data_IF_127504382834
#
_entry.id   IF_127504382834
#
_cell.length_a   1.000
_cell.length_b   1.000
_cell.length_c   1.000
_cell.angle_alpha   90.00
_cell.angle_beta   90.00
_cell.angle_gamma   90.00
#
_symmetry.space_group_name_H-M   'P 1'
#
loop_
_entity.id
_entity.type
_entity.pdbx_description
1 polymer ?
#
# COMPACT_ATOMS: atom_id res chain seq x y z
N UNK A 1 -10.00 -76.78 -35.64
CA UNK A 1 -9.22 -76.97 -34.18
C UNK A 1 -8.55 -76.09 -34.13
N UNK A 2 -8.60 -74.78 -34.55
CA UNK A 2 -7.47 -73.72 -34.48
C UNK A 2 -8.48 -72.06 -34.32
N UNK A 3 -9.08 -72.55 -33.56
CA UNK A 3 -9.60 -71.49 -32.62
C UNK A 3 -9.63 -71.36 -31.31
N UNK A 4 -8.92 -72.00 -30.05
CA UNK A 4 -9.94 -72.12 -28.62
C UNK A 4 -8.46 -72.33 -27.76
N UNK A 5 -7.19 -71.96 -28.81
CA UNK A 5 -5.64 -71.55 -27.65
C UNK A 5 -5.92 -70.26 -27.61
N UNK A 6 -6.43 -69.17 -27.95
CA UNK A 6 -5.95 -67.42 -27.87
C UNK A 6 -6.58 -66.86 -26.31
N UNK A 7 -7.84 -67.49 -26.31
CA UNK A 7 -8.56 -66.64 -25.04
C UNK A 7 -7.53 -67.04 -23.22
N UNK A 8 -6.63 -67.96 -23.18
CA UNK A 8 -6.14 -67.81 -21.71
C UNK A 8 -4.68 -67.32 -21.82
N UNK A 9 -4.55 -67.06 -22.76
CA UNK A 9 -3.37 -66.05 -22.62
C UNK A 9 -3.29 -64.78 -22.43
N UNK A 10 -4.30 -64.07 -23.23
CA UNK A 10 -4.71 -62.35 -23.06
C UNK A 10 -5.20 -62.31 -21.78
N UNK A 11 -6.19 -63.22 -21.09
CA UNK A 11 -6.73 -63.17 -19.31
C UNK A 11 -5.33 -63.28 -18.92
N UNK A 12 -4.57 -63.54 -19.39
CA UNK A 12 -3.54 -64.55 -18.04
C UNK A 12 -2.77 -62.63 -17.69
N UNK A 13 -2.34 -62.36 -19.64
CA UNK A 13 -1.97 -60.91 -19.00
C UNK A 13 -2.30 -59.46 -19.11
N UNK A 14 -3.92 -59.68 -19.19
CA UNK A 14 -4.72 -58.71 -18.27
C UNK A 14 -4.95 -59.14 -17.09
N UNK A 15 -4.49 -60.18 -16.30
CA UNK A 15 -4.38 -60.37 -14.80
C UNK A 15 -3.09 -60.00 -14.28
N UNK A 16 -2.13 -60.25 -14.78
CA UNK A 16 -0.51 -59.63 -14.45
C UNK A 16 -0.41 -58.24 -14.15
N UNK A 17 -0.93 -57.22 -15.57
CA UNK A 17 -0.60 -55.96 -15.52
C UNK A 17 -2.07 -55.33 -14.39
N UNK A 18 -3.25 -55.93 -13.67
CA UNK A 18 -3.59 -55.48 -12.76
C UNK A 18 -3.05 -55.55 -11.31
N UNK A 19 -2.54 -56.80 -11.04
CA UNK A 19 -1.28 -57.31 -9.86
C UNK A 19 -0.29 -55.79 -9.56
N UNK A 20 0.20 -55.22 -10.53
CA UNK A 20 1.23 -53.89 -10.43
C UNK A 20 0.55 -52.91 -9.47
N UNK A 21 -0.45 -52.82 -9.49
CA UNK A 21 -1.26 -51.08 -8.96
C UNK A 21 -2.04 -51.62 -7.79
N UNK A 22 -1.74 -52.62 -7.12
CA UNK A 22 -2.55 -52.94 -6.02
C UNK A 22 -1.75 -53.05 -4.40
N UNK A 23 -0.32 -52.68 -4.79
CA UNK A 23 0.94 -52.73 -3.78
C UNK A 23 0.42 -51.12 -2.65
N UNK A 24 -0.25 -51.77 -2.18
CA UNK A 24 -0.99 -50.30 -1.22
C UNK A 24 0.34 -49.03 -0.50
N UNK A 25 1.99 -49.97 -0.63
CA UNK A 25 2.98 -49.14 -0.57
C UNK A 25 3.08 -47.81 -1.72
N UNK A 26 2.99 -48.49 -2.90
CA UNK A 26 3.10 -47.48 -4.17
C UNK A 26 2.00 -46.55 -4.22
N UNK A 27 1.06 -47.22 -3.80
CA UNK A 27 -0.35 -45.63 -4.02
C UNK A 27 0.22 -45.22 -3.08
N UNK A 28 0.63 -45.17 -1.62
CA UNK A 28 1.02 -44.01 -0.20
C UNK A 28 1.79 -43.30 -0.91
N UNK A 29 2.93 -44.04 -1.65
CA UNK A 29 4.21 -43.33 -1.77
C UNK A 29 4.13 -42.12 -2.92
N UNK A 30 3.22 -42.41 -3.87
CA UNK A 30 2.68 -41.72 -4.92
C UNK A 30 2.02 -40.36 -4.51
N UNK A 31 0.48 -41.12 -3.83
CA UNK A 31 0.34 -39.55 -2.62
C UNK A 31 0.84 -39.27 -2.34
N UNK A 32 1.88 -39.34 -1.41
CA UNK A 32 2.57 -38.63 -0.80
C UNK A 32 3.77 -37.86 -1.14
N UNK A 33 4.11 -38.25 -2.35
CA UNK A 33 5.14 -37.23 -3.11
C UNK A 33 4.30 -36.34 -4.37
N UNK A 34 3.18 -36.66 -4.78
CA UNK A 34 2.12 -35.23 -5.12
C UNK A 34 1.74 -34.63 -4.05
N UNK A 35 1.50 -34.92 -2.80
CA UNK A 35 0.83 -34.09 -1.57
C UNK A 35 2.06 -33.03 -1.05
N UNK A 36 3.63 -33.67 -0.95
CA UNK A 36 4.83 -33.18 -0.67
C UNK A 36 5.18 -32.28 -1.91
N UNK A 37 5.19 -32.36 -3.15
CA UNK A 37 5.01 -31.64 -4.00
C UNK A 37 4.34 -30.15 -4.36
N UNK A 38 3.22 -30.70 -3.73
CA UNK A 38 2.32 -29.42 -4.16
C UNK A 38 2.16 -28.67 -3.03
N UNK A 39 2.37 -29.25 -1.61
CA UNK A 39 2.27 -28.71 -0.88
C UNK A 39 3.55 -27.54 -0.01
N UNK A 40 4.52 -27.97 -0.68
CA UNK A 40 6.28 -27.76 0.15
C UNK A 40 5.94 -26.30 -0.29
N UNK A 41 5.73 -25.72 -1.54
CA UNK A 41 5.53 -24.38 -2.03
C UNK A 41 4.45 -23.26 -0.89
N UNK A 42 3.39 -23.69 0.02
CA UNK A 42 2.47 -22.98 0.28
C UNK A 42 2.96 -22.75 2.06
N UNK A 43 4.23 -23.79 2.71
CA UNK A 43 5.21 -23.70 3.80
C UNK A 43 6.21 -22.52 4.03
N UNK A 44 6.66 -22.89 2.66
CA UNK A 44 7.80 -21.73 2.49
C UNK A 44 7.49 -20.61 1.98
N UNK A 45 6.90 -20.17 0.99
CA UNK A 45 6.51 -19.09 0.46
C UNK A 45 5.42 -17.84 0.75
N UNK A 46 4.67 -18.22 2.42
CA UNK A 46 3.91 -17.48 2.20
C UNK A 46 4.13 -16.60 3.27
N UNK A 47 5.33 -16.89 4.21
CA UNK A 47 5.72 -15.73 5.19
C UNK A 47 5.81 -14.47 4.91
N UNK A 48 7.05 -14.48 3.47
CA UNK A 48 7.68 -13.45 3.27
C UNK A 48 6.57 -12.69 2.28
N UNK A 49 4.87 -13.44 1.62
CA UNK A 49 4.27 -12.85 1.04
C UNK A 49 3.06 -12.40 1.80
N UNK A 50 2.64 -12.62 3.11
CA UNK A 50 1.94 -12.01 3.52
C UNK A 50 2.49 -10.99 4.65
N UNK A 51 3.63 -10.77 4.96
CA UNK A 51 4.14 -9.62 5.19
C UNK A 51 4.74 -8.82 4.44
N UNK A 52 5.38 -8.76 3.43
CA UNK A 52 5.84 -8.25 2.38
C UNK A 52 4.52 -7.75 1.39
N UNK A 53 3.11 -8.18 1.44
CA UNK A 53 2.28 -8.10 0.26
C UNK A 53 1.60 -6.69 0.82
N UNK A 54 1.41 -7.07 2.23
CA UNK A 54 0.36 -5.93 3.02
C UNK A 54 1.12 -4.59 3.00
N UNK A 55 2.71 -4.99 3.07
CA UNK A 55 4.00 -2.85 2.69
C UNK A 55 3.58 -2.68 1.68
N UNK A 56 3.42 -3.63 0.24
CA UNK A 56 3.36 -3.18 -0.80
C UNK A 56 2.18 -2.55 -1.30
N UNK A 57 0.94 -2.51 -0.40
CA UNK A 57 -0.23 -1.52 -0.71
C UNK A 57 -0.31 -0.51 -0.20
N UNK A 58 0.48 -0.20 0.72
CA UNK A 58 0.96 1.27 1.30
C UNK A 58 1.74 2.02 0.90
N UNK A 59 0.99 2.71 -0.20
CA UNK A 59 1.48 4.04 -0.87
C UNK A 59 1.77 5.04 0.62
N UNK A 60 3.64 5.44 0.88
CA UNK A 60 3.36 6.59 1.79
C UNK A 60 2.50 7.44 1.39
N UNK A 61 1.47 7.62 1.44
CA UNK A 61 0.65 8.42 2.63
C UNK A 61 1.40 9.81 3.41
N UNK A 62 2.32 10.27 2.64
CA UNK A 62 3.59 10.82 3.48
C UNK A 62 4.02 12.38 2.54
N UNK A 63 3.01 13.30 2.96
CA UNK A 63 3.19 14.71 2.78
C UNK A 63 4.79 15.11 3.47
N UNK A 64 5.34 15.50 2.75
CA UNK A 64 7.00 15.87 2.90
C UNK A 64 7.01 17.17 4.28
N UNK A 65 8.12 16.96 4.56
CA UNK A 65 8.19 18.29 5.93
C UNK A 65 9.30 19.64 5.02
N UNK A 66 8.21 20.56 4.14
CA UNK A 66 8.63 21.42 3.54
C UNK A 66 9.54 22.74 4.61
N UNK A 67 9.44 22.58 5.92
CA UNK A 67 9.97 23.82 6.76
C UNK A 67 11.18 22.62 7.72
N UNK A 68 11.24 21.39 7.84
CA UNK A 68 11.83 20.69 8.59
C UNK A 68 13.64 20.78 7.41
N UNK A 69 12.96 20.09 6.31
CA UNK A 69 13.51 20.24 4.71
C UNK A 69 14.39 20.70 4.75
N UNK A 70 13.59 22.36 4.63
CA UNK A 70 14.34 23.69 4.56
C UNK A 70 14.13 23.94 2.42
N UNK A 71 12.66 23.56 2.42
CA UNK A 71 12.43 23.12 0.69
C UNK A 71 11.78 24.46 0.41
N UNK A 72 11.10 24.92 1.49
CA UNK A 72 10.17 26.02 1.49
C UNK A 72 10.69 27.52 2.74
N UNK A 73 11.03 28.79 2.53
CA UNK A 73 11.48 29.35 3.16
C UNK A 73 10.06 29.89 4.34
N UNK A 74 10.35 30.23 5.85
CA UNK A 74 8.98 30.64 6.36
C UNK A 74 8.12 31.26 5.96
N UNK A 75 8.09 32.27 4.88
CA UNK A 75 7.40 33.38 4.56
C UNK A 75 6.32 32.59 3.08
N UNK A 76 7.59 32.06 2.69
CA UNK A 76 6.90 30.74 1.37
C UNK A 76 5.18 30.16 2.41
N UNK A 77 6.09 29.65 3.46
CA UNK A 77 4.70 28.26 3.89
C UNK A 77 3.87 29.60 4.63
N UNK A 78 4.05 30.62 4.85
CA UNK A 78 2.96 31.52 5.29
C UNK A 78 1.99 31.87 4.38
N UNK A 79 2.54 31.85 3.28
CA UNK A 79 1.70 32.19 1.89
C UNK A 79 1.18 31.51 1.41
N UNK A 80 1.76 30.20 1.71
CA UNK A 80 1.03 28.89 1.25
C UNK A 80 -0.48 28.90 2.42
N UNK A 81 0.05 28.92 3.41
CA UNK A 81 -1.05 29.02 4.36
C UNK A 81 -2.34 29.19 4.24
N UNK A 82 -2.30 30.67 3.41
CA UNK A 82 -3.14 31.72 3.36
C UNK A 82 -4.19 31.20 2.04
N UNK A 83 -2.74 30.37 1.24
CA UNK A 83 -3.46 30.31 0.12
C UNK A 83 -4.40 28.86 0.49
N UNK A 84 -4.28 27.65 1.02
CA UNK A 84 -4.67 26.73 1.09
C UNK A 84 -6.10 26.98 2.55
N UNK A 85 -6.22 28.02 2.97
CA UNK A 85 -7.21 28.51 3.62
C UNK A 85 -8.32 29.27 2.42
N UNK A 86 -7.66 29.89 1.87
CA UNK A 86 -8.81 30.51 0.15
C UNK A 86 -9.20 29.65 0.08
N UNK A 87 -8.72 28.59 -0.39
CA UNK A 87 -9.58 27.09 -0.95
C UNK A 87 -10.53 26.52 -0.37
N UNK A 88 -10.71 26.64 0.74
CA UNK A 88 -11.50 26.36 1.76
C UNK A 88 -12.46 27.18 1.91
N UNK A 89 -12.66 28.45 1.40
CA UNK A 89 -13.51 29.63 1.45
C UNK A 89 -13.29 30.66 2.93
N UNK A 90 -12.26 31.11 3.74
CA UNK A 90 -11.98 30.99 4.95
C UNK A 90 -11.17 32.71 4.69
N UNK A 91 -11.01 33.60 5.65
CA UNK A 91 -11.00 34.79 5.59
C UNK A 91 -9.38 34.39 5.80
N UNK A 92 -8.77 35.29 4.96
CA UNK A 92 -7.42 35.08 3.86
C UNK A 92 -6.13 36.27 3.95
N UNK A 93 -5.31 36.64 3.70
CA UNK A 93 -4.67 37.88 3.42
C UNK A 93 -4.50 37.57 1.40
N UNK A 94 -5.40 38.40 1.17
CA UNK A 94 -5.07 38.23 -0.45
C UNK A 94 -4.13 38.86 -0.94
N UNK A 95 -2.57 39.61 -0.69
CA UNK A 95 -1.68 39.28 -1.14
C UNK A 95 0.00 38.36 -0.79
N UNK A 96 -0.63 37.73 0.38
CA UNK A 96 -0.09 36.46 0.59
C UNK A 96 -0.65 35.25 -0.58
N UNK A 97 -2.08 35.01 -0.43
CA UNK A 97 -2.64 34.77 -1.23
C UNK A 97 -2.10 34.21 -3.18
N UNK A 98 -2.44 35.61 -3.33
CA UNK A 98 -1.36 35.91 -4.73
C UNK A 98 -0.07 35.48 -4.93
N UNK A 99 0.64 35.75 -3.94
CA UNK A 99 2.20 35.34 -3.78
C UNK A 99 2.57 33.68 -4.00
N UNK A 100 1.47 33.08 -3.11
CA UNK A 100 1.41 30.89 -3.22
C UNK A 100 0.72 30.63 -4.32
N UNK A 101 0.23 31.42 -5.04
CA UNK A 101 -0.48 30.46 -6.46
C UNK A 101 0.93 29.61 -7.20
N UNK A 102 1.93 30.36 -7.74
CA UNK A 102 2.72 29.37 -8.22
C UNK A 102 3.66 28.66 -7.48
N UNK A 103 3.92 28.68 -6.28
CA UNK A 103 4.13 28.18 -5.10
C UNK A 103 3.37 26.76 -4.97
N UNK A 104 2.09 26.78 -5.13
CA UNK A 104 1.01 25.55 -4.87
C UNK A 104 1.16 24.83 -5.87
N UNK A 105 0.97 25.66 -7.38
CA UNK A 105 1.05 25.03 -8.59
C UNK A 105 2.67 24.01 -8.88
N UNK A 106 3.80 24.11 -8.01
CA UNK A 106 4.69 23.60 -8.16
C UNK A 106 5.17 22.87 -6.97
N UNK A 107 5.22 22.73 -6.33
CA UNK A 107 4.93 21.64 -4.61
C UNK A 107 3.71 21.16 -3.70
N UNK A 108 2.60 21.60 -4.54
CA UNK A 108 1.14 21.00 -4.03
C UNK A 108 0.33 20.33 -4.63
N UNK A 109 -0.11 21.12 -5.91
CA UNK A 109 -0.73 20.52 -7.01
C UNK A 109 -0.60 19.22 -7.67
N UNK A 110 0.94 18.71 -7.27
CA UNK A 110 1.03 17.14 -7.57
C UNK A 110 0.21 15.75 -7.38
N UNK A 111 0.10 16.49 -5.89
CA UNK A 111 -0.87 15.70 -4.77
C UNK A 111 -2.07 15.74 -4.92
N UNK A 112 -2.24 17.52 -4.08
CA UNK A 112 -3.43 17.90 -3.92
C UNK A 112 -4.59 18.43 -5.04
N UNK A 113 -4.27 18.40 -6.31
CA UNK A 113 -4.56 18.73 -7.45
C UNK A 113 -4.36 20.28 -7.59
N UNK A 114 -4.90 21.28 -9.09
CA UNK A 114 -4.62 22.44 -8.97
C UNK A 114 -5.50 23.11 -8.25
N UNK A 115 -7.00 22.94 -8.16
CA UNK A 115 -7.47 23.43 -7.34
C UNK A 115 -7.47 22.88 -5.67
N UNK A 116 -7.17 22.03 -5.04
CA UNK A 116 -7.10 21.47 -4.27
C UNK A 116 -7.97 20.17 -4.23
N UNK A 117 -8.60 19.93 -4.76
CA UNK A 117 -9.66 18.82 -4.79
C UNK A 117 -9.12 17.57 -3.99
N UNK A 118 -7.91 17.22 -4.08
CA UNK A 118 -7.16 16.14 -3.64
C UNK A 118 -6.84 15.20 -4.22
N UNK A 119 -6.14 14.01 -3.83
CA UNK A 119 -6.51 12.77 -4.72
C UNK A 119 -6.10 11.51 -3.62
N UNK A 120 -7.74 10.84 -3.32
CA UNK A 120 -7.75 9.61 -2.67
C UNK A 120 -6.71 8.41 -2.42
N UNK A 121 -6.47 8.42 -4.08
CA UNK A 121 -5.14 7.07 -4.17
C UNK A 121 -3.92 7.55 -3.65
N UNK A 122 -3.74 8.42 -3.52
CA UNK A 122 -2.44 9.34 -2.79
C UNK A 122 -2.39 8.94 -1.15
N UNK A 123 -3.66 9.71 -1.02
CA UNK A 123 -3.98 9.74 0.58
C UNK A 123 -3.79 11.47 0.62
N UNK A 124 -4.07 11.83 -0.41
CA UNK A 124 -4.20 13.25 -0.49
C UNK A 124 -5.30 13.84 0.34
N UNK A 125 -5.72 15.05 1.24
CA UNK A 125 -7.22 15.04 1.38
C UNK A 125 -7.48 16.19 0.21
N UNK A 126 -9.00 16.87 0.25
CA UNK A 126 -9.14 17.86 -0.56
C UNK A 126 -9.14 19.05 0.25
N UNK A 127 -8.51 20.02 0.53
CA UNK A 127 -8.30 21.27 0.47
C UNK A 127 -9.20 22.52 0.39
N UNK A 128 -10.22 22.12 -0.63
CA UNK A 128 -11.46 22.90 -0.74
C UNK A 128 -12.51 22.67 0.34
N UNK A 129 -12.65 21.39 0.54
CA UNK A 129 -13.95 21.41 1.50
C UNK A 129 -13.70 21.95 3.16
N UNK A 130 -14.64 22.28 3.68
CA UNK A 130 -14.79 22.62 5.26
C UNK A 130 -14.52 21.70 6.22
N UNK A 131 -14.22 20.62 5.79
CA UNK A 131 -14.33 19.36 7.13
C UNK A 131 -12.89 19.22 7.17
N UNK A 132 -12.27 19.37 8.31
CA UNK A 132 -10.90 19.42 8.24
C UNK A 132 -10.46 18.43 9.74
N UNK A 133 -10.18 17.24 9.05
CA UNK A 133 -9.62 16.64 10.66
C UNK A 133 -8.65 17.04 11.03
N UNK A 134 -7.70 17.65 10.87
CA UNK A 134 -6.44 18.27 11.67
C UNK A 134 -6.60 19.65 12.54
N UNK A 135 -7.88 20.01 11.93
CA UNK A 135 -8.03 21.63 12.39
C UNK A 135 -7.69 22.25 11.53
N UNK A 136 -8.97 23.27 11.10
CA UNK A 136 -9.02 24.14 9.91
C UNK A 136 -7.86 25.50 10.13
N UNK A 137 -7.38 25.77 11.97
CA UNK A 137 -6.50 26.84 12.01
C UNK A 137 -5.53 27.42 10.59
N UNK A 138 -5.14 28.43 10.59
CA UNK A 138 -4.31 29.03 10.41
C UNK A 138 -2.85 28.25 11.21
N UNK A 139 -2.37 27.90 12.19
CA UNK A 139 -1.59 28.05 12.85
C UNK A 139 -1.72 26.09 12.91
N UNK A 140 -2.53 25.38 12.75
CA UNK A 140 -2.54 23.98 12.50
C UNK A 140 -2.47 23.43 10.71
N UNK A 141 -2.51 24.37 9.80
CA UNK A 141 -2.40 24.13 8.71
C UNK A 141 -0.81 24.63 8.75
N UNK A 142 -0.27 25.96 8.69
CA UNK A 142 1.27 26.19 8.59
C UNK A 142 1.92 24.74 9.12
N UNK A 143 1.50 24.30 10.28
CA UNK A 143 2.37 23.26 11.33
C UNK A 143 2.32 21.84 9.85
N UNK A 144 1.45 21.37 9.69
CA UNK A 144 1.26 20.73 8.68
C UNK A 144 1.80 20.56 7.07
N UNK A 145 1.83 22.06 6.66
CA UNK A 145 3.29 22.48 5.75
C UNK A 145 4.48 22.28 6.37
N UNK A 146 4.49 22.64 7.39
CA UNK A 146 5.66 22.88 7.94
C UNK A 146 6.78 21.41 8.18
N UNK A 147 5.80 20.20 8.69
CA UNK A 147 6.40 18.90 9.26
C UNK A 147 5.89 18.14 8.75
N UNK A 148 5.02 17.74 7.40
CA UNK A 148 4.40 16.86 6.85
C UNK A 148 3.65 16.34 7.82
N UNK A 149 3.03 15.50 6.89
CA UNK A 149 1.95 14.19 7.32
C UNK A 149 2.62 12.90 7.04
N UNK A 150 2.47 11.72 7.88
CA UNK A 150 2.38 10.80 7.63
C UNK A 150 0.88 9.56 7.74
N UNK A 151 1.01 8.36 7.25
CA UNK A 151 -0.16 7.71 7.85
C UNK A 151 -0.89 8.14 9.27
N UNK A 152 0.54 7.81 10.49
CA UNK A 152 0.00 8.17 11.53
C UNK A 152 -0.17 9.53 12.02
N UNK A 153 -0.88 10.58 10.94
CA UNK A 153 -1.12 11.91 10.95
C UNK A 153 -0.10 13.05 11.28
N UNK A 154 -0.08 14.54 11.01
CA UNK A 154 0.87 15.51 11.69
C UNK A 154 1.29 15.20 12.25
N UNK A 155 2.63 15.38 12.68
CA UNK A 155 3.81 14.98 13.48
C UNK A 155 3.37 15.93 14.89
N UNK A 156 3.95 14.93 15.83
CA UNK A 156 3.84 15.99 17.22
C UNK A 156 5.01 15.67 17.70
N UNK A 157 4.94 16.79 18.65
CA UNK A 157 6.30 17.23 18.99
C UNK A 157 7.44 15.88 19.61
N UNK A 158 6.82 14.85 20.05
CA UNK A 158 7.16 13.65 20.82
C UNK A 158 7.60 12.80 19.25
N UNK A 159 6.76 12.91 18.31
CA UNK A 159 7.53 11.87 16.57
C UNK A 159 8.71 12.75 15.96
N UNK A 160 8.70 13.83 16.21
CA UNK A 160 9.73 14.59 15.83
C UNK A 160 11.05 14.81 16.56
N UNK A 161 11.28 14.64 17.78
CA UNK A 161 12.58 14.27 18.80
C UNK A 161 12.84 12.84 18.36
N UNK A 162 12.56 12.36 17.64
CA UNK A 162 12.85 10.48 17.12
C UNK A 162 12.60 10.02 18.59
N UNK A 163 11.65 10.35 19.04
CA UNK A 163 11.17 9.28 20.32
C UNK A 163 10.11 8.60 20.28
N UNK A 164 10.09 7.75 19.25
CA UNK A 164 9.23 6.59 19.20
C UNK A 164 8.54 6.09 20.40
N UNK A 165 7.66 6.03 20.53
CA UNK A 165 6.35 5.58 21.23
C UNK A 165 6.36 4.47 20.60
N UNK A 166 7.35 3.03 21.30
CA UNK A 166 6.63 2.22 20.52
C UNK A 166 5.41 1.65 21.52
N UNK A 167 4.29 1.30 21.22
CA UNK A 167 3.53 0.93 22.15
C UNK A 167 4.05 -0.60 23.24
#
# INVERSE_FOLDING_TARGET
>A
MIALMSINAVDAFHANLQAGLEAPTLRRIFIGLVIGLLGGAFAYGASAALIGWRSSWSWPTRMPSFGDEQVLSPMQIEDLTQYVLALSRRETDEAAVLRAIPLFSQQCASCHGIAGEGAPLLGAPDLSDQIWIYGPTPGAIRAQIWHGADDRGPPRQARISGQATTP
#
